data_IF_317538065457
#
_entry.id   IF_317538065457
#
_cell.length_a   1.000
_cell.length_b   1.000
_cell.length_c   1.000
_cell.angle_alpha   90.00
_cell.angle_beta   90.00
_cell.angle_gamma   90.00
#
_symmetry.space_group_name_H-M   'P 1'
#
loop_
_entity.id
_entity.type
_entity.pdbx_description
1 polymer ?
#
# COMPACT_ATOMS: atom_id res chain seq x y z
N UNK A 1 2.83 4.41 -22.34
CA UNK A 1 1.01 4.63 -22.52
C UNK A 1 1.06 4.07 -21.12
N UNK A 2 -0.23 4.53 -20.56
CA UNK A 2 -1.00 4.44 -19.42
C UNK A 2 -2.45 4.19 -19.11
N UNK A 3 -3.52 4.11 -18.40
CA UNK A 3 -4.36 3.58 -18.21
C UNK A 3 -5.31 4.67 -19.16
N UNK A 4 -6.72 3.74 -19.42
CA UNK A 4 -7.65 4.86 -20.38
C UNK A 4 -8.80 4.31 -19.67
N UNK A 5 -9.94 5.64 -19.56
CA UNK A 5 -11.18 5.58 -18.77
C UNK A 5 -12.02 4.43 -20.12
N UNK A 6 -12.14 2.90 -19.27
CA UNK A 6 -13.30 2.00 -19.29
C UNK A 6 -14.49 2.27 -18.67
N UNK A 7 -14.82 2.79 -17.81
CA UNK A 7 -15.47 3.28 -17.41
C UNK A 7 -17.43 2.63 -17.80
N UNK A 8 -17.00 2.82 -18.73
CA UNK A 8 -18.30 2.20 -20.05
C UNK A 8 -18.27 0.85 -20.75
N UNK A 9 -17.11 0.37 -19.89
CA UNK A 9 -17.13 -1.34 -20.12
C UNK A 9 -17.35 -1.79 -18.70
N UNK A 10 -16.64 -1.50 -17.66
CA UNK A 10 -16.55 -1.92 -16.18
C UNK A 10 -18.13 -2.52 -16.15
N UNK A 11 -18.94 -2.07 -16.03
CA UNK A 11 -20.54 -2.16 -15.73
C UNK A 11 -21.71 -2.96 -16.46
N UNK A 12 -20.84 -3.25 -17.63
CA UNK A 12 -21.64 -3.43 -18.62
C UNK A 12 -21.93 -5.27 -18.70
N UNK A 13 -22.79 -5.76 -18.63
CA UNK A 13 -23.51 -7.16 -18.61
C UNK A 13 -22.76 -7.96 -20.41
N UNK A 14 -22.93 -7.00 -21.14
CA UNK A 14 -22.27 -7.96 -22.36
C UNK A 14 -20.81 -8.22 -22.37
N UNK A 15 -20.15 -7.34 -21.06
CA UNK A 15 -18.42 -7.25 -21.46
C UNK A 15 -18.31 -8.79 -20.04
N UNK A 16 -17.66 -9.40 -21.19
CA UNK A 16 -17.55 -10.65 -19.43
C UNK A 16 -16.13 -10.97 -19.14
N UNK A 17 -15.05 -10.19 -19.67
CA UNK A 17 -13.97 -9.55 -18.85
C UNK A 17 -13.15 -8.78 -19.75
N UNK A 18 -12.19 -8.36 -18.68
CA UNK A 18 -11.41 -7.03 -19.34
C UNK A 18 -10.05 -7.41 -19.11
N UNK A 19 -8.83 -7.31 -19.65
CA UNK A 19 -7.04 -7.98 -19.38
C UNK A 19 -6.61 -6.80 -19.91
N UNK A 20 -5.76 -6.02 -19.08
CA UNK A 20 -4.91 -5.31 -19.64
C UNK A 20 -3.09 -5.23 -19.72
N UNK A 21 -2.99 -6.15 -20.80
CA UNK A 21 -1.47 -6.63 -21.01
C UNK A 21 -0.67 -5.57 -21.43
N UNK A 22 -0.60 -4.15 -21.01
CA UNK A 22 0.28 -2.72 -21.35
C UNK A 22 1.20 -2.88 -22.00
N UNK A 23 2.55 -3.02 -22.46
CA UNK A 23 3.77 -3.33 -23.85
C UNK A 23 3.82 -4.28 -23.38
N UNK A 24 3.12 -5.91 -24.32
CA UNK A 24 3.48 -6.91 -24.00
C UNK A 24 4.85 -7.67 -25.01
N UNK A 25 5.01 -6.61 -25.40
CA UNK A 25 6.53 -7.07 -27.09
C UNK A 25 6.40 -7.94 -27.92
N UNK A 26 7.13 -8.57 -28.51
CA UNK A 26 6.96 -9.60 -29.28
C UNK A 26 6.16 -10.93 -28.90
N UNK A 27 6.69 -11.18 -27.85
CA UNK A 27 5.66 -12.47 -27.38
C UNK A 27 4.63 -12.35 -26.73
N UNK A 28 3.97 -10.95 -27.12
CA UNK A 28 2.39 -10.74 -26.29
C UNK A 28 1.49 -11.08 -27.07
N UNK A 29 1.15 -11.54 -27.90
CA UNK A 29 -0.10 -12.40 -28.43
C UNK A 29 0.19 -13.32 -27.55
N UNK A 30 0.76 -14.69 -27.67
CA UNK A 30 1.33 -15.69 -26.84
C UNK A 30 0.88 -15.66 -25.56
N UNK A 31 1.40 -14.58 -24.68
CA UNK A 31 1.19 -14.34 -23.74
C UNK A 31 -0.28 -14.36 -23.02
N UNK A 32 -0.71 -13.37 -23.79
CA UNK A 32 -2.25 -13.12 -23.76
C UNK A 32 -3.19 -14.36 -23.72
N UNK A 33 -2.86 -14.81 -25.06
CA UNK A 33 -3.70 -16.98 -25.36
C UNK A 33 -3.26 -17.58 -24.51
N UNK A 34 -2.23 -17.39 -23.66
CA UNK A 34 -2.17 -18.60 -22.72
C UNK A 34 -2.70 -18.20 -21.07
N UNK A 35 -3.06 -16.84 -21.35
CA UNK A 35 -3.79 -16.18 -20.07
C UNK A 35 -5.52 -16.57 -20.42
N UNK A 36 -5.70 -16.05 -21.51
CA UNK A 36 -7.38 -16.40 -21.89
C UNK A 36 -7.96 -17.96 -22.09
N UNK A 37 -6.58 -18.61 -22.20
CA UNK A 37 -7.17 -20.03 -22.70
C UNK A 37 -6.83 -20.77 -21.14
N UNK A 38 -5.95 -20.20 -19.96
CA UNK A 38 -6.19 -20.80 -18.84
C UNK A 38 -5.06 -21.64 -18.75
N UNK A 39 -4.17 -21.93 -20.04
CA UNK A 39 -2.60 -22.12 -19.41
C UNK A 39 -2.01 -21.44 -18.30
N UNK A 40 -2.29 -19.88 -18.50
CA UNK A 40 -1.42 -19.49 -17.18
C UNK A 40 -2.62 -18.67 -16.24
N UNK A 41 -2.62 -18.95 -15.16
CA UNK A 41 -3.58 -17.79 -14.27
C UNK A 41 -2.91 -16.35 -13.85
N UNK A 42 -3.74 -15.69 -14.37
CA UNK A 42 -3.32 -14.31 -14.28
C UNK A 42 -2.99 -13.84 -12.74
N UNK A 43 -1.70 -13.39 -12.43
CA UNK A 43 -1.38 -13.22 -11.23
C UNK A 43 -1.18 -11.47 -11.43
N UNK A 44 -1.08 -10.37 -12.12
CA UNK A 44 -0.69 -9.30 -12.23
C UNK A 44 -2.02 -8.54 -11.73
N UNK A 45 -0.92 -7.21 -11.00
CA UNK A 45 -1.79 -6.17 -10.20
C UNK A 45 -1.54 -4.83 -10.82
N UNK A 46 -2.39 -3.48 -10.81
CA UNK A 46 -2.30 -2.34 -11.43
C UNK A 46 -1.14 -2.02 -10.96
N UNK A 47 0.05 -1.35 -11.42
CA UNK A 47 0.94 -0.77 -11.30
C UNK A 47 0.24 0.77 -11.07
N UNK A 48 -0.75 1.09 -11.28
CA UNK A 48 -1.41 2.48 -11.36
C UNK A 48 -2.85 3.18 -11.10
N UNK A 49 -3.57 3.65 -10.76
CA UNK A 49 -4.89 3.65 -10.21
C UNK A 49 -5.46 4.45 -11.65
N UNK A 50 -6.56 3.88 -12.02
CA UNK A 50 -7.47 4.19 -13.28
C UNK A 50 -8.34 5.01 -13.05
N UNK A 51 -8.68 5.99 -14.11
CA UNK A 51 -9.31 7.66 -13.67
C UNK A 51 -9.98 7.39 -14.11
N UNK A 52 -11.54 7.96 -13.69
CA UNK A 52 -12.68 8.28 -15.16
C UNK A 52 -12.24 9.43 -15.54
N UNK A 53 -13.14 9.69 -16.94
CA UNK A 53 -12.47 11.10 -17.27
C UNK A 53 -12.64 12.32 -16.67
N UNK A 54 -13.58 12.83 -15.98
CA UNK A 54 -13.82 14.06 -15.05
C UNK A 54 -12.90 14.32 -14.35
N UNK A 55 -11.62 13.29 -13.54
CA UNK A 55 -10.68 13.42 -13.04
C UNK A 55 -9.36 14.21 -14.28
N UNK A 56 -9.42 14.26 -15.84
CA UNK A 56 -8.40 14.66 -16.67
C UNK A 56 -8.95 16.15 -16.37
N UNK A 57 -10.33 16.34 -16.68
CA UNK A 57 -10.69 17.93 -16.56
C UNK A 57 -10.05 18.81 -15.45
N UNK A 58 -9.63 18.12 -13.91
CA UNK A 58 -9.31 18.58 -13.07
C UNK A 58 -7.99 18.58 -12.65
N UNK A 59 -7.30 18.29 -13.53
CA UNK A 59 -5.88 17.76 -13.54
C UNK A 59 -4.93 17.96 -14.87
N UNK A 60 -4.67 19.34 -14.71
CA UNK A 60 -4.11 19.72 -15.84
C UNK A 60 -2.73 19.22 -15.80
N UNK A 61 -1.88 19.29 -16.93
CA UNK A 61 -0.79 18.38 -17.33
C UNK A 61 0.52 19.25 -16.72
N UNK A 62 -0.10 20.67 -16.74
CA UNK A 62 1.27 21.68 -16.06
C UNK A 62 0.93 22.22 -14.44
N UNK A 63 -0.04 20.99 -14.12
CA UNK A 63 0.27 21.05 -12.60
C UNK A 63 1.06 20.08 -11.94
N UNK A 64 2.13 20.15 -11.43
CA UNK A 64 2.82 18.63 -10.95
C UNK A 64 3.10 18.37 -9.47
N UNK A 65 1.98 19.22 -8.70
CA UNK A 65 1.34 18.87 -7.10
C UNK A 65 1.14 17.48 -7.20
N UNK A 66 1.50 16.27 -6.03
CA UNK A 66 1.15 15.44 -6.16
C UNK A 66 -0.15 15.24 -4.96
N UNK A 67 -0.39 16.74 -4.34
CA UNK A 67 -1.02 16.15 -3.09
C UNK A 67 -2.68 17.62 -3.70
N UNK A 68 -3.64 17.17 -3.27
CA UNK A 68 -4.93 17.13 -3.40
C UNK A 68 -5.07 18.98 -2.87
N UNK A 69 -5.17 19.84 -3.67
CA UNK A 69 -5.66 21.24 -3.36
C UNK A 69 -6.89 21.79 -3.28
N UNK A 70 -8.21 21.69 -2.58
CA UNK A 70 -9.18 22.09 -2.65
C UNK A 70 -9.43 23.81 -3.03
N UNK A 71 -8.56 24.41 -2.50
CA UNK A 71 -8.65 26.10 -2.81
C UNK A 71 -8.72 25.93 -4.53
N UNK A 72 -8.44 24.92 -5.13
CA UNK A 72 -7.88 25.33 -6.90
C UNK A 72 -8.39 24.29 -7.26
N UNK A 73 -9.62 23.68 -6.47
CA UNK A 73 -10.55 22.69 -6.76
C UNK A 73 -9.50 21.33 -7.57
N UNK A 74 -8.20 21.19 -7.32
CA UNK A 74 -7.21 20.32 -7.49
C UNK A 74 -7.18 19.04 -6.60
N UNK A 75 -7.89 17.63 -7.36
CA UNK A 75 -7.92 16.66 -6.14
C UNK A 75 -6.77 15.51 -5.91
N UNK A 76 -5.63 16.20 -6.20
CA UNK A 76 -4.60 15.46 -6.10
C UNK A 76 -3.98 14.05 -6.88
N UNK A 77 -2.56 13.50 -7.00
CA UNK A 77 -2.48 12.44 -7.51
C UNK A 77 -2.52 11.19 -7.26
N UNK A 78 -2.28 9.97 -7.61
CA UNK A 78 -2.29 8.99 -7.17
C UNK A 78 -3.46 7.82 -6.30
N UNK A 79 -3.17 7.01 -5.83
CA UNK A 79 -3.91 6.51 -4.79
C UNK A 79 -3.28 6.84 -3.37
N UNK A 80 -2.61 7.65 -3.30
CA UNK A 80 -1.36 8.13 -1.86
C UNK A 80 -2.55 9.16 -1.87
N UNK A 81 -2.80 10.43 -2.34
CA UNK A 81 -3.07 11.55 -2.02
C UNK A 81 -4.60 12.31 -2.73
N UNK A 82 -4.98 11.42 -4.24
CA UNK A 82 -6.70 11.13 -4.56
C UNK A 82 -7.48 10.32 -3.89
N UNK A 83 -8.64 10.93 -2.98
CA UNK A 83 -9.48 10.45 -2.53
C UNK A 83 -11.02 10.02 -3.73
N UNK A 84 -10.95 10.47 -4.63
CA UNK A 84 -12.22 10.14 -5.12
C UNK A 84 -12.06 9.35 -6.07
N UNK A 85 -13.40 9.27 -6.98
CA UNK A 85 -13.75 7.90 -7.59
C UNK A 85 -12.42 7.17 -7.95
N UNK A 86 -12.80 6.15 -8.67
CA UNK A 86 -11.83 5.11 -9.49
C UNK A 86 -12.37 4.27 -10.06
N UNK A 87 -11.87 4.00 -11.76
CA UNK A 87 -12.15 3.20 -12.54
C UNK A 87 -11.63 1.63 -11.67
N UNK A 88 -10.36 1.36 -11.41
CA UNK A 88 -9.83 0.21 -11.14
C UNK A 88 -8.59 0.94 -10.15
N UNK A 89 -8.82 0.68 -8.53
CA UNK A 89 -7.57 1.11 -7.78
C UNK A 89 -6.40 0.56 -8.32
N UNK A 90 -4.80 1.39 -7.80
CA UNK A 90 -3.95 1.14 -7.88
C UNK A 90 -3.85 -0.11 -6.95
N UNK A 91 -3.26 -1.51 -7.41
CA UNK A 91 -3.13 -3.53 -6.93
C UNK A 91 -4.34 -4.04 -7.13
N UNK A 92 -5.31 -3.29 -7.91
CA UNK A 92 -6.18 -4.07 -8.21
C UNK A 92 -5.78 -5.30 -9.12
N UNK A 93 -6.60 -6.57 -9.09
CA UNK A 93 -5.74 -7.47 -10.41
C UNK A 93 -6.80 -8.63 -9.89
N UNK A 94 -7.05 -9.37 -10.67
CA UNK A 94 -7.87 -10.92 -10.54
C UNK A 94 -7.21 -12.18 -10.95
N UNK A 95 -7.58 -13.32 -10.22
CA UNK A 95 -7.25 -14.29 -10.41
C UNK A 95 -8.15 -15.35 -11.10
N UNK A 96 -8.47 -16.43 -11.79
CA UNK A 96 -8.95 -17.96 -11.90
C UNK A 96 -9.24 -18.47 -10.49
N UNK A 97 -8.48 -18.15 -9.54
CA UNK A 97 -8.95 -18.60 -8.42
C UNK A 97 -8.61 -17.14 -6.94
N UNK A 98 -9.38 -18.00 -5.91
CA UNK A 98 -9.63 -17.18 -4.64
C UNK A 98 -8.74 -17.57 -3.70
N UNK A 99 -8.41 -16.32 -2.93
CA UNK A 99 -7.34 -16.53 -2.02
C UNK A 99 -7.94 -15.36 -0.58
N UNK A 100 -7.66 -16.21 0.40
CA UNK A 100 -7.99 -16.19 2.18
C UNK A 100 -7.04 -15.09 2.53
N UNK A 101 -6.12 -14.08 3.42
CA UNK A 101 -5.86 -14.24 4.15
C UNK A 101 -5.77 -14.16 5.27
N UNK A 102 -5.03 -14.83 6.36
CA UNK A 102 -5.06 -14.71 7.96
C UNK A 102 -4.00 -14.20 9.03
N UNK A 103 -4.06 -13.24 9.63
CA UNK A 103 -3.16 -12.90 10.28
C UNK A 103 -2.13 -13.93 11.27
N UNK A 104 -1.43 -14.77 11.37
CA UNK A 104 -0.79 -15.82 12.12
C UNK A 104 -0.11 -15.04 13.19
N UNK A 105 0.98 -13.77 13.36
CA UNK A 105 1.69 -13.38 14.30
C UNK A 105 1.83 -11.80 13.65
N UNK A 106 1.11 -11.01 14.21
CA UNK A 106 1.50 -9.80 14.57
C UNK A 106 1.75 -8.48 15.83
N UNK A 107 2.82 -8.13 15.80
CA UNK A 107 3.10 -7.04 16.78
C UNK A 107 1.85 -6.40 16.96
N UNK A 108 1.59 -5.85 18.21
CA UNK A 108 0.08 -4.44 18.48
C UNK A 108 1.21 -3.20 18.96
N UNK A 109 2.22 -3.63 19.91
CA UNK A 109 2.45 -2.35 20.48
C UNK A 109 3.76 -2.24 20.41
N UNK A 110 4.59 -1.11 19.74
CA UNK A 110 5.93 -0.74 19.47
C UNK A 110 6.54 0.22 20.12
N UNK A 111 7.84 -0.21 21.11
CA UNK A 111 8.52 1.02 21.35
C UNK A 111 9.75 1.54 21.05
N UNK A 112 9.50 2.94 20.80
CA UNK A 112 10.76 3.53 20.05
C UNK A 112 11.26 3.95 21.01
N UNK A 113 12.95 3.77 20.83
CA UNK A 113 14.43 4.00 21.72
C UNK A 113 14.61 5.29 21.01
N UNK A 114 14.59 6.38 21.93
CA UNK A 114 14.97 7.62 22.04
C UNK A 114 16.42 7.89 21.90
N UNK A 115 17.45 8.53 21.31
CA UNK A 115 18.84 8.58 20.97
C UNK A 115 19.39 9.91 22.57
N UNK A 116 18.16 10.55 22.42
CA UNK A 116 18.50 12.33 23.40
C UNK A 116 17.57 12.15 24.11
N UNK A 117 17.33 12.95 25.63
CA UNK A 117 16.47 13.99 26.00
C UNK A 117 16.16 14.84 25.43
N UNK A 118 16.97 15.41 24.39
CA UNK A 118 16.54 16.83 23.38
C UNK A 118 15.52 16.45 22.71
N UNK A 119 15.21 15.25 22.33
CA UNK A 119 14.40 14.71 21.21
C UNK A 119 12.97 14.93 22.45
N UNK A 120 12.92 14.36 23.34
CA UNK A 120 11.81 15.19 24.02
C UNK A 120 11.02 16.38 24.02
N UNK A 121 12.14 17.27 23.58
CA UNK A 121 11.68 18.94 24.20
C UNK A 121 11.41 19.39 22.72
N UNK A 122 11.90 18.32 21.81
CA UNK A 122 11.23 18.56 20.44
C UNK A 122 10.57 17.81 19.55
N UNK A 123 9.64 16.93 20.74
CA UNK A 123 8.55 16.36 20.70
C UNK A 123 7.78 17.60 21.22
N UNK A 124 7.60 18.46 20.64
CA UNK A 124 6.14 20.09 21.29
C UNK A 124 5.16 18.97 21.38
N UNK A 125 4.64 19.21 22.69
CA UNK A 125 3.24 18.62 22.45
C UNK A 125 2.43 18.85 21.94
N UNK A 126 2.49 19.97 21.02
CA UNK A 126 2.23 20.03 19.71
C UNK A 126 1.99 19.24 18.59
N UNK A 127 3.05 18.49 18.64
CA UNK A 127 2.96 17.25 17.31
C UNK A 127 3.56 15.82 17.70
N UNK A 128 2.43 15.05 17.84
CA UNK A 128 2.80 14.00 18.46
C UNK A 128 3.40 12.90 17.54
N UNK A 129 4.66 12.95 17.07
CA UNK A 129 5.54 12.30 16.41
C UNK A 129 7.05 12.77 16.80
N UNK A 130 7.87 11.71 16.44
CA UNK A 130 9.55 11.99 16.61
C UNK A 130 10.21 12.23 15.28
N UNK A 131 11.31 12.84 15.50
CA UNK A 131 12.12 12.87 13.70
C UNK A 131 12.97 11.40 13.92
N UNK A 132 12.70 10.75 12.54
CA UNK A 132 13.67 9.70 12.22
C UNK A 132 15.33 9.44 12.81
N UNK A 133 15.62 10.92 12.13
CA UNK A 133 17.27 11.07 13.41
C UNK A 133 17.35 11.09 14.90
N UNK A 134 16.04 10.96 15.76
CA UNK A 134 16.39 10.90 16.98
C UNK A 134 15.97 9.95 17.74
N UNK A 135 16.10 8.49 16.91
CA UNK A 135 15.67 6.97 17.12
C UNK A 135 16.79 6.50 16.18
N UNK A 136 16.96 5.23 16.96
CA UNK A 136 18.11 4.16 16.53
C UNK A 136 17.30 3.25 15.56
N UNK A 137 17.19 3.56 14.31
CA UNK A 137 16.55 2.81 13.14
C UNK A 137 17.39 1.59 12.61
N UNK A 138 18.23 1.43 13.64
CA UNK A 138 18.78 -0.06 12.83
C UNK A 138 18.64 -1.24 13.32
N UNK A 139 17.39 -1.65 14.44
CA UNK A 139 17.28 -2.44 15.07
C UNK A 139 15.39 -2.68 15.01
N UNK A 140 14.78 -1.45 14.40
CA UNK A 140 12.96 -1.27 14.80
C UNK A 140 12.60 -2.15 13.57
N UNK A 141 13.03 -3.33 13.17
CA UNK A 141 11.98 -4.30 12.15
C UNK A 141 10.92 -5.36 13.23
N UNK A 142 10.31 -4.89 12.25
CA UNK A 142 8.59 -6.03 12.67
C UNK A 142 8.35 -6.85 11.79
N UNK A 143 8.29 -8.15 12.45
CA UNK A 143 7.72 -9.02 11.44
C UNK A 143 6.89 -9.50 11.60
N UNK A 144 5.49 -9.14 10.43
CA UNK A 144 4.14 -9.23 10.41
C UNK A 144 3.97 -10.77 9.51
N UNK A 145 3.26 -12.03 9.91
CA UNK A 145 3.42 -13.27 9.65
C UNK A 145 1.72 -13.34 9.06
N UNK A 146 2.15 -13.73 7.84
CA UNK A 146 0.34 -13.85 7.24
C UNK A 146 0.30 -15.05 6.41
N UNK A 147 -0.60 -15.75 6.46
CA UNK A 147 -0.97 -16.89 5.96
C UNK A 147 -1.61 -16.45 4.91
N UNK A 148 -1.09 -16.96 3.72
CA UNK A 148 -2.06 -16.92 2.47
C UNK A 148 -2.67 -18.28 2.37
N UNK A 149 -3.85 -18.53 1.82
CA UNK A 149 -4.49 -19.99 0.98
C UNK A 149 -5.46 -19.60 0.04
N UNK A 150 -5.23 -20.78 -0.81
CA UNK A 150 -5.76 -21.15 -1.91
C UNK A 150 -6.78 -21.87 -1.63
N UNK A 151 -7.73 -21.08 -2.25
CA UNK A 151 -9.32 -21.16 -1.67
C UNK A 151 -10.78 -22.11 -3.37
N UNK A 152 -9.52 -21.43 -3.92
CA UNK A 152 -10.40 -22.45 -5.09
C UNK A 152 -9.71 -23.89 -6.04
N UNK A 153 -10.07 -23.48 -7.03
CA UNK A 153 -10.21 -25.45 -7.25
C UNK A 153 -9.03 -25.58 -8.45
N UNK A 154 -8.40 -24.03 -9.00
CA UNK A 154 -7.18 -24.10 -9.68
C UNK A 154 -5.81 -23.19 -8.68
N UNK A 155 -4.37 -23.63 -9.03
CA UNK A 155 -3.68 -23.06 -9.03
C UNK A 155 -3.19 -21.98 -9.72
N UNK A 156 -2.78 -21.23 -8.34
CA UNK A 156 -2.20 -19.49 -8.47
C UNK A 156 -1.60 -18.66 -8.23
N UNK A 157 -1.19 -17.59 -8.69
CA UNK A 157 0.02 -17.26 -7.79
C UNK A 157 -0.86 -15.59 -7.35
N UNK A 158 -0.80 -15.43 -6.20
CA UNK A 158 -1.22 -14.17 -5.13
C UNK A 158 -0.09 -13.00 -5.44
N UNK A 159 -0.18 -11.58 -5.43
CA UNK A 159 0.16 -10.89 -4.74
C UNK A 159 -0.02 -10.33 -4.07
N UNK A 160 0.53 -10.85 -2.56
CA UNK A 160 0.39 -9.96 -1.44
C UNK A 160 0.81 -8.40 -1.13
N UNK A 161 -0.18 -7.53 -1.08
CA UNK A 161 -0.06 -6.19 -0.75
C UNK A 161 0.06 -5.51 0.30
N UNK A 162 0.96 -4.82 1.21
CA UNK A 162 0.93 -3.96 2.22
C UNK A 162 1.27 -3.00 2.53
N UNK A 163 0.12 -2.70 2.72
CA UNK A 163 -0.23 -1.08 3.29
C UNK A 163 -0.05 -0.65 4.26
N UNK A 164 0.64 0.61 4.62
CA UNK A 164 0.73 1.54 5.94
C UNK A 164 0.13 2.99 5.84
N UNK A 165 -1.26 3.40 6.73
CA UNK A 165 -1.92 4.39 7.05
C UNK A 165 -1.41 4.77 8.34
N UNK A 166 -0.96 6.04 8.72
CA UNK A 166 -0.57 6.85 9.99
C UNK A 166 -1.89 7.08 10.44
N UNK A 167 -1.40 7.51 11.79
CA UNK A 167 -2.70 7.83 12.62
C UNK A 167 -3.49 9.61 11.81
N UNK A 168 -4.45 9.75 12.78
CA UNK A 168 -5.31 10.84 12.07
C UNK A 168 -4.02 12.25 12.22
N UNK A 169 -3.92 13.13 11.57
CA UNK A 169 -2.95 13.94 11.51
C UNK A 169 -2.88 14.75 10.15
N UNK A 170 -2.39 15.76 9.83
CA UNK A 170 -1.78 16.67 8.82
C UNK A 170 -0.41 16.27 8.53
N UNK A 171 -0.66 14.89 7.76
CA UNK A 171 0.46 14.05 7.09
C UNK A 171 0.39 14.22 5.45
N UNK A 172 1.42 13.80 5.21
CA UNK A 172 1.50 13.97 3.58
C UNK A 172 0.94 13.13 2.63
N UNK A 173 0.79 11.90 3.32
CA UNK A 173 -0.15 10.96 2.43
C UNK A 173 -1.21 10.26 3.78
N UNK A 174 -1.98 9.49 3.14
CA UNK A 174 -3.00 8.31 4.22
C UNK A 174 -2.84 7.23 4.16
N UNK A 175 -2.01 6.62 2.57
CA UNK A 175 -1.59 5.38 3.02
C UNK A 175 -0.52 5.20 1.91
N UNK A 176 0.42 4.22 2.38
CA UNK A 176 1.28 4.02 1.06
C UNK A 176 1.86 2.55 0.65
N UNK A 177 2.50 1.80 0.21
CA UNK A 177 2.59 0.50 0.26
C UNK A 177 3.79 0.33 0.62
N UNK A 178 4.05 -0.44 1.97
CA UNK A 178 5.38 -0.69 2.30
C UNK A 178 6.22 -1.77 1.96
N UNK A 179 5.29 -2.88 1.39
CA UNK A 179 5.98 -3.94 0.71
C UNK A 179 4.97 -4.80 -0.26
N UNK A 180 5.36 -5.85 -0.80
CA UNK A 180 4.87 -6.90 -1.55
C UNK A 180 5.65 -7.78 -1.84
N UNK A 181 4.62 -9.41 -1.69
CA UNK A 181 5.53 -10.29 -2.23
C UNK A 181 4.79 -11.42 -2.86
N UNK A 182 5.23 -11.97 -3.77
CA UNK A 182 4.13 -12.97 -4.89
C UNK A 182 4.37 -14.41 -4.31
N UNK A 183 3.30 -14.97 -4.28
CA UNK A 183 3.51 -16.27 -3.65
C UNK A 183 2.78 -16.96 -4.52
N UNK A 184 2.89 -18.39 -5.47
CA UNK A 184 2.65 -19.69 -5.85
C UNK A 184 1.87 -20.37 -4.72
N UNK A 185 0.64 -20.70 -5.07
CA UNK A 185 -0.07 -21.67 -4.33
C UNK A 185 -0.75 -22.84 -5.43
N UNK A 186 -0.98 -24.10 -4.86
CA UNK A 186 -1.45 -24.96 -5.53
C UNK A 186 -2.89 -24.98 -4.81
N UNK A 187 -3.82 -25.38 -5.22
CA UNK A 187 -5.30 -25.54 -5.10
C UNK A 187 -5.50 -26.24 -3.88
N UNK A 188 -6.37 -25.49 -2.55
CA UNK A 188 -6.69 -25.97 -1.59
C UNK A 188 -5.43 -25.33 -0.16
N UNK A 189 -4.11 -25.29 -1.12
CA UNK A 189 -2.95 -24.95 -0.09
C UNK A 189 -2.92 -24.12 0.50
N UNK A 190 -1.97 -23.83 1.64
CA UNK A 190 -1.98 -22.67 2.66
C UNK A 190 -0.35 -22.45 2.32
N UNK A 191 0.31 -21.17 2.95
CA UNK A 191 1.77 -20.84 2.58
C UNK A 191 1.60 -19.45 3.58
N UNK A 192 2.42 -19.65 4.60
CA UNK A 192 2.75 -18.62 5.40
C UNK A 192 4.06 -17.85 4.86
N UNK A 193 3.89 -16.63 4.73
CA UNK A 193 4.71 -15.05 4.24
C UNK A 193 4.88 -14.29 5.48
N UNK A 194 6.36 -13.83 5.38
CA UNK A 194 6.86 -13.24 6.18
C UNK A 194 7.14 -12.02 5.63
N UNK A 195 6.57 -10.69 5.83
CA UNK A 195 6.57 -9.18 5.79
C UNK A 195 7.69 -8.11 7.23
N UNK A 196 8.62 -8.12 6.43
CA UNK A 196 9.58 -7.15 7.42
C UNK A 196 9.31 -5.79 7.25
N UNK A 197 8.91 -4.97 8.21
CA UNK A 197 7.99 -3.59 8.59
C UNK A 197 9.31 -3.11 9.22
N UNK A 198 10.36 -2.41 8.49
CA UNK A 198 11.07 -1.14 9.03
C UNK A 198 10.24 0.17 9.22
N UNK A 199 9.97 0.21 10.92
CA UNK A 199 9.40 0.97 11.12
C UNK A 199 9.84 2.87 10.75
N UNK A 200 11.21 2.99 10.67
CA UNK A 200 11.56 4.49 10.49
C UNK A 200 11.30 4.84 9.24
N UNK A 201 11.29 3.62 8.04
CA UNK A 201 11.34 3.69 6.31
C UNK A 201 9.62 3.79 6.51
N UNK A 202 8.90 2.58 6.78
CA UNK A 202 7.70 2.52 6.74
C UNK A 202 6.30 3.07 7.48
N UNK A 203 6.66 3.46 8.18
CA UNK A 203 5.61 4.14 9.11
C UNK A 203 6.16 5.49 9.98
N UNK A 204 7.20 5.62 8.83
CA UNK A 204 7.14 7.67 9.32
C UNK A 204 6.81 8.03 7.87
N UNK A 205 5.99 9.55 8.15
CA UNK A 205 6.13 10.29 7.51
C UNK A 205 6.56 11.86 7.06
N UNK A 206 6.62 11.99 6.11
CA UNK A 206 7.19 13.54 5.71
C UNK A 206 6.30 14.72 5.93
N UNK A 207 6.69 16.02 6.66
CA UNK A 207 6.12 16.94 7.47
C UNK A 207 5.83 17.70 6.28
N UNK A 208 5.33 18.70 6.55
CA UNK A 208 5.19 20.24 5.79
C UNK A 208 6.84 20.68 5.58
N UNK A 209 7.66 20.52 6.71
CA UNK A 209 9.04 21.19 6.31
C UNK A 209 10.16 20.37 5.81
N UNK A 210 9.45 19.28 5.44
CA UNK A 210 10.37 18.19 4.55
C UNK A 210 11.10 17.42 5.16
N UNK A 211 10.79 17.28 6.65
CA UNK A 211 11.71 16.70 7.69
C UNK A 211 10.58 15.45 7.92
N UNK A 212 11.26 14.07 8.15
CA UNK A 212 10.75 12.62 7.91
C UNK A 212 10.50 12.73 9.42
N UNK A 213 9.34 12.27 10.15
CA UNK A 213 9.11 11.87 11.45
C UNK A 213 8.01 10.58 11.52
N UNK A 214 8.14 9.87 12.68
CA UNK A 214 7.21 8.94 12.77
C UNK A 214 5.92 9.28 13.88
N UNK A 215 5.02 9.25 13.30
CA UNK A 215 3.65 9.79 14.04
C UNK A 215 3.66 8.49 15.14
N UNK A 216 3.71 9.06 16.43
CA UNK A 216 3.16 8.58 17.79
C UNK A 216 1.73 7.90 17.44
N UNK A 217 1.33 6.82 17.77
CA UNK A 217 -0.49 6.47 17.97
C UNK A 217 -0.78 4.96 17.56
N UNK A 218 -1.46 5.05 17.18
CA UNK A 218 -2.16 3.85 16.13
C UNK A 218 -2.10 3.68 14.82
N UNK A 219 -1.01 3.51 14.08
CA UNK A 219 -0.74 3.09 11.92
C UNK A 219 -1.53 1.44 11.71
N UNK A 220 -2.02 1.63 10.87
CA UNK A 220 -3.00 0.80 10.15
C UNK A 220 -2.23 0.04 9.42
N UNK A 221 -1.93 -1.43 9.29
CA UNK A 221 -1.59 -2.05 7.90
C UNK A 221 -2.61 -2.18 7.50
N UNK A 222 -3.06 -2.67 6.35
CA UNK A 222 -3.56 -3.21 5.01
C UNK A 222 -3.49 -3.96 4.70
N UNK A 223 -3.79 -5.22 4.51
CA UNK A 223 -3.29 -6.73 3.53
C UNK A 223 -4.37 -7.52 3.02
N UNK A 224 -4.82 -7.15 2.06
CA UNK A 224 -6.15 -7.70 1.26
C UNK A 224 -7.23 -6.84 1.86
N UNK A 225 -8.22 -7.65 2.58
CA UNK A 225 -9.11 -7.62 3.41
C UNK A 225 -8.95 -7.21 5.00
N UNK A 226 -7.49 -7.77 5.36
CA UNK A 226 -7.42 -7.14 6.08
C UNK A 226 -6.58 -6.07 6.97
N UNK A 227 -6.98 -5.86 8.38
CA UNK A 227 -6.61 -4.32 9.05
C UNK A 227 -6.20 -4.93 10.17
N UNK A 228 -4.87 -4.51 10.44
CA UNK A 228 -3.73 -4.37 11.64
C UNK A 228 -3.33 -3.30 12.29
N UNK A 229 -4.23 -3.19 13.10
CA UNK A 229 -3.43 -1.86 14.38
C UNK A 229 -2.28 -1.94 14.64
N UNK A 230 -1.15 -1.03 14.66
CA UNK A 230 0.22 -0.95 15.37
C UNK A 230 0.33 0.25 16.20
N UNK A 231 0.26 0.23 17.78
CA UNK A 231 0.27 1.57 18.62
C UNK A 231 1.92 1.73 18.43
N UNK A 232 2.61 2.97 18.09
CA UNK A 232 3.82 3.27 18.25
C UNK A 232 3.56 4.11 19.63
N UNK A 233 4.57 4.47 20.49
CA UNK A 233 4.59 4.84 22.15
C UNK A 233 6.55 5.22 21.83
N UNK A 234 6.67 6.33 22.76
CA UNK A 234 7.78 6.22 22.65
C UNK A 234 8.78 5.76 24.12
N UNK A 235 9.59 4.90 23.81
CA UNK A 235 10.19 4.31 25.83
C UNK A 235 11.35 5.68 25.91
N UNK A 236 11.32 5.32 27.18
CA UNK A 236 12.60 6.43 27.46
C UNK A 236 13.71 5.77 28.36
N UNK A 237 13.77 4.39 28.28
CA UNK A 237 14.35 3.41 29.31
C UNK A 237 15.92 2.87 29.33
N UNK A 238 16.54 3.65 28.05
CA UNK A 238 17.55 3.46 27.52
C UNK A 238 19.04 4.65 27.58
N UNK A 239 18.66 5.85 28.31
CA UNK A 239 19.25 7.26 28.10
C UNK A 239 20.04 6.80 29.37
N UNK A 240 21.40 5.73 29.49
CA UNK A 240 22.61 6.27 30.24
C UNK A 240 23.18 7.91 30.45
N UNK A 241 23.12 8.02 31.25
CA UNK A 241 23.82 9.31 32.12
C UNK A 241 25.59 8.89 31.54
#
# INVERSE_FOLDING_TARGET
GGPIDVSFAKNNPRIGAIVWAGYPGQAGGAAIADVLFGTTNPSGKLPMTWYPQDYLAKVPMTEMGMRADPSKGYPGRTYRFYKGPVVFPFGHGMSYTTFRHTLSQAPTDVSLPLTSLYALKNTTSASNSIRVSHTNCGQLSLGVHVDVKNTGTVDGTHTLLVFSSPPAGKWSGNKQLIGFEKVHLVAGSQKQVRIDIRVCKHLSVVDQSGIRRIPIGTHDLHIGDLKHSISLQANLEEIKY
#
